data_IF_443608552269
#
_entry.id   IF_443608552269
#
_cell.length_a   1.000
_cell.length_b   1.000
_cell.length_c   1.000
_cell.angle_alpha   90.00
_cell.angle_beta   90.00
_cell.angle_gamma   90.00
#
_symmetry.space_group_name_H-M   'P 1'
#
loop_
_entity.id
_entity.type
_entity.pdbx_description
1 polymer ?
#
# COMPACT_ATOMS: atom_id res chain seq x y z
N UNK A 1 -21.55 -42.54 -11.78
CA UNK A 1 -22.23 -41.21 -11.77
C UNK A 1 -21.29 -40.59 -10.55
N UNK A 2 -20.42 -39.92 -10.62
CA UNK A 2 -20.08 -39.56 -9.30
C UNK A 2 -21.24 -38.35 -8.81
N UNK A 3 -20.93 -38.33 -7.73
CA UNK A 3 -21.55 -37.16 -7.02
C UNK A 3 -21.03 -35.91 -7.51
N UNK A 4 -21.81 -34.87 -8.05
CA UNK A 4 -20.93 -33.58 -8.56
C UNK A 4 -21.48 -32.61 -7.14
N UNK A 5 -20.42 -32.73 -5.82
CA UNK A 5 -20.77 -32.04 -5.12
C UNK A 5 -21.16 -30.42 -5.48
N UNK A 6 -21.67 -29.93 -5.18
CA UNK A 6 -22.55 -28.34 -4.84
C UNK A 6 -21.52 -27.86 -4.40
N UNK A 7 -21.13 -26.58 -4.73
CA UNK A 7 -20.20 -25.31 -4.57
C UNK A 7 -21.23 -24.17 -4.13
N UNK A 8 -20.58 -24.01 -2.70
CA UNK A 8 -21.57 -22.95 -1.96
C UNK A 8 -20.54 -21.90 -1.55
N UNK A 9 -21.07 -20.68 -1.67
CA UNK A 9 -20.48 -19.75 -1.66
C UNK A 9 -20.87 -18.82 -0.45
N UNK A 10 -20.14 -18.49 0.87
CA UNK A 10 -21.05 -17.99 1.93
C UNK A 10 -19.66 -17.24 2.83
N UNK A 11 -20.45 -16.29 3.68
CA UNK A 11 -19.57 -15.72 4.34
C UNK A 11 -18.55 -16.21 5.53
N UNK A 12 -17.58 -16.02 6.05
CA UNK A 12 -16.47 -17.07 6.31
C UNK A 12 -17.17 -16.85 8.01
N UNK A 13 -16.79 -17.91 8.71
CA UNK A 13 -17.33 -18.68 9.95
C UNK A 13 -15.64 -19.05 10.80
N UNK A 14 -15.57 -17.22 11.52
CA UNK A 14 -14.17 -17.67 12.04
C UNK A 14 -13.74 -19.17 13.18
N UNK A 15 -14.85 -19.73 13.37
CA UNK A 15 -15.19 -20.78 14.61
C UNK A 15 -14.91 -22.09 13.47
N UNK A 16 -15.46 -21.76 12.31
CA UNK A 16 -15.57 -22.91 11.41
C UNK A 16 -14.26 -22.94 10.28
N UNK A 17 -13.55 -21.94 10.12
CA UNK A 17 -13.50 -21.94 8.80
C UNK A 17 -11.53 -21.52 9.50
N UNK A 18 -11.49 -20.57 10.22
CA UNK A 18 -9.78 -20.37 10.60
C UNK A 18 -9.30 -21.16 10.39
N UNK A 19 -8.87 -22.66 11.08
CA UNK A 19 -8.42 -23.75 10.66
C UNK A 19 -7.73 -24.16 9.25
N UNK A 20 -8.57 -23.61 8.11
CA UNK A 20 -8.01 -23.29 6.96
C UNK A 20 -7.96 -22.31 6.31
N UNK A 21 -8.19 -21.00 6.83
CA UNK A 21 -8.03 -19.45 6.58
C UNK A 21 -7.28 -18.74 7.46
N UNK A 22 -6.48 -19.27 8.62
CA UNK A 22 -6.02 -18.39 9.58
C UNK A 22 -5.35 -16.93 8.59
N UNK A 23 -5.26 -16.15 9.39
CA UNK A 23 -4.60 -14.59 9.18
C UNK A 23 -4.90 -13.69 8.23
N UNK A 24 -5.92 -13.12 8.42
CA UNK A 24 -6.09 -11.84 7.39
C UNK A 24 -7.55 -11.43 8.07
N UNK A 25 -8.05 -10.12 8.54
CA UNK A 25 -9.02 -9.34 9.20
C UNK A 25 -9.55 -8.57 7.83
N UNK A 26 -10.83 -7.93 7.88
CA UNK A 26 -11.99 -7.55 6.87
C UNK A 26 -12.73 -8.46 6.04
N UNK A 27 -13.92 -8.32 5.69
CA UNK A 27 -15.12 -8.98 4.81
C UNK A 27 -14.17 -10.17 4.39
N UNK A 28 -14.93 -11.51 4.46
CA UNK A 28 -14.50 -13.09 3.26
C UNK A 28 -15.30 -13.40 3.57
N UNK A 29 -15.66 -13.97 2.07
CA UNK A 29 -16.15 -14.83 1.65
C UNK A 29 -15.81 -15.85 1.33
N UNK A 30 -16.04 -17.21 1.59
CA UNK A 30 -15.61 -18.53 0.94
C UNK A 30 -16.00 -19.25 0.05
N UNK A 31 -15.20 -19.85 -0.69
CA UNK A 31 -16.25 -20.86 -1.51
C UNK A 31 -15.79 -22.31 -1.41
N UNK A 32 -16.99 -23.33 -0.84
CA UNK A 32 -17.03 -24.59 -0.40
C UNK A 32 -17.57 -25.72 -1.26
N UNK A 33 -17.11 -27.00 -1.52
CA UNK A 33 -17.43 -28.14 -1.33
C UNK A 33 -18.64 -28.85 -0.74
N UNK A 34 -19.64 -28.81 -1.36
CA UNK A 34 -20.44 -29.25 0.09
C UNK A 34 -20.58 -30.99 0.13
N UNK A 35 -20.15 -31.63 -0.48
CA UNK A 35 -19.68 -32.98 -0.34
C UNK A 35 -18.44 -33.45 0.84
N UNK A 36 -17.86 -32.21 0.97
CA UNK A 36 -16.47 -32.76 1.73
C UNK A 36 -16.13 -31.16 2.76
N UNK A 37 -17.10 -30.41 2.63
CA UNK A 37 -16.74 -29.33 3.38
C UNK A 37 -15.29 -28.83 3.67
N UNK A 38 -14.88 -28.96 1.70
CA UNK A 38 -13.45 -28.19 1.92
C UNK A 38 -13.51 -26.72 1.10
N UNK A 39 -12.90 -25.94 1.86
CA UNK A 39 -12.37 -24.46 1.15
C UNK A 39 -11.93 -24.37 -0.12
N UNK A 40 -12.14 -24.34 -0.63
CA UNK A 40 -11.35 -24.01 -2.24
C UNK A 40 -11.20 -23.37 -2.85
N UNK A 41 -11.71 -21.95 -2.09
CA UNK A 41 -11.48 -20.52 -2.94
C UNK A 41 -12.06 -19.56 -1.89
N UNK A 42 -11.58 -18.54 -1.64
CA UNK A 42 -11.78 -17.52 -0.69
C UNK A 42 -11.72 -15.72 -1.45
N UNK A 43 -12.29 -14.78 -0.94
CA UNK A 43 -12.15 -14.08 -1.64
C UNK A 43 -12.04 -12.84 -0.26
N UNK A 44 -10.91 -11.59 -0.10
CA UNK A 44 -11.43 -10.70 0.49
C UNK A 44 -11.85 -9.30 -0.04
N UNK A 45 -12.40 -8.52 0.81
CA UNK A 45 -12.82 -7.31 0.26
C UNK A 45 -12.76 -6.28 1.04
N UNK A 46 -12.28 -4.88 1.48
CA UNK A 46 -13.04 -3.79 2.42
C UNK A 46 -13.78 -2.62 0.91
N UNK A 47 -14.68 -1.72 2.05
CA UNK A 47 -14.87 -0.62 1.61
C UNK A 47 -14.20 0.79 2.32
N UNK A 48 -13.96 1.88 1.87
CA UNK A 48 -13.01 2.76 2.16
C UNK A 48 -13.51 4.04 1.12
N UNK A 49 -13.87 5.60 2.04
CA UNK A 49 -14.30 6.62 1.79
C UNK A 49 -12.85 7.29 1.03
N UNK A 50 -12.65 7.61 -0.36
CA UNK A 50 -11.15 8.56 -0.38
C UNK A 50 -11.77 9.41 -0.98
N UNK A 51 -10.56 10.13 -1.75
CA UNK A 51 -10.60 11.26 -2.65
C UNK A 51 -10.75 10.87 -4.06
N UNK A 52 -11.42 10.89 -5.13
CA UNK A 52 -11.58 10.88 -6.46
C UNK A 52 -11.26 12.15 -7.36
N UNK A 53 -11.09 12.73 -6.63
CA UNK A 53 -10.87 14.29 -7.51
C UNK A 53 -10.95 15.34 -6.76
N UNK A 54 -11.10 16.72 -7.26
CA UNK A 54 -11.25 18.41 -6.90
C UNK A 54 -12.03 18.82 -7.63
N UNK A 55 -12.65 19.72 -6.71
CA UNK A 55 -13.39 20.69 -6.97
C UNK A 55 -12.66 22.09 -6.74
N UNK A 56 -12.53 22.99 -7.26
CA UNK A 56 -13.10 24.80 -6.72
C UNK A 56 -13.73 25.20 -6.41
N UNK A 57 -13.22 25.74 -4.93
CA UNK A 57 -14.68 26.66 -4.30
C UNK A 57 -15.61 27.36 -4.85
N UNK A 58 -16.67 27.29 -4.91
CA UNK A 58 -17.62 28.69 -6.37
C UNK A 58 -17.52 29.42 -4.97
N UNK A 59 -16.62 31.16 -5.35
CA UNK A 59 -16.61 32.50 -4.81
C UNK A 59 -17.37 32.31 -3.15
N UNK A 60 -15.72 32.43 -2.73
CA UNK A 60 -16.18 33.26 -0.79
C UNK A 60 -14.70 33.74 -0.66
N UNK A 61 -14.45 35.16 -0.30
CA UNK A 61 -13.42 35.65 -0.09
C UNK A 61 -12.07 34.98 0.38
N UNK A 62 -10.76 35.33 0.05
CA UNK A 62 -9.51 34.54 0.99
C UNK A 62 -9.50 32.78 0.77
N UNK A 63 -9.74 31.81 0.23
CA UNK A 63 -9.04 30.97 0.02
C UNK A 63 -9.21 29.83 -1.46
N UNK A 64 -8.26 30.03 -1.81
CA UNK A 64 -8.64 29.34 -3.32
C UNK A 64 -8.18 27.92 -3.91
N UNK A 65 -8.09 27.30 -2.37
CA UNK A 65 -7.21 26.15 -1.87
C UNK A 65 -8.57 24.77 -2.81
N UNK A 66 -7.95 23.86 -3.42
CA UNK A 66 -9.21 22.76 -4.04
C UNK A 66 -9.47 22.18 -3.07
N UNK A 67 -11.26 21.72 -3.01
CA UNK A 67 -11.47 21.07 -1.98
C UNK A 67 -11.72 19.42 -2.43
N UNK A 68 -11.48 18.34 -2.01
CA UNK A 68 -11.27 17.09 -2.34
C UNK A 68 -13.10 16.72 -2.49
N UNK A 69 -13.05 16.11 -3.49
CA UNK A 69 -14.21 15.31 -3.66
C UNK A 69 -14.12 13.79 -3.39
N UNK A 70 -15.37 12.89 -2.76
CA UNK A 70 -14.92 11.85 -2.27
C UNK A 70 -16.25 10.81 -2.67
N UNK A 71 -15.57 9.69 -2.90
CA UNK A 71 -16.24 8.56 -3.21
C UNK A 71 -15.94 7.06 -2.15
N UNK A 72 -16.98 6.07 -2.22
CA UNK A 72 -17.12 5.38 -1.82
C UNK A 72 -16.42 4.50 -2.88
N UNK A 73 -15.00 3.34 -2.39
CA UNK A 73 -14.79 3.00 -2.90
C UNK A 73 -14.45 1.32 -2.29
N UNK A 74 -14.64 0.56 -2.72
CA UNK A 74 -14.64 -0.71 -2.50
C UNK A 74 -12.97 -1.49 -3.20
N UNK A 75 -12.00 -2.36 -2.40
CA UNK A 75 -11.04 -2.87 -2.67
C UNK A 75 -11.53 -4.26 -2.43
N UNK A 76 -10.73 -4.96 -3.49
CA UNK A 76 -10.59 -6.64 -3.42
C UNK A 76 -9.34 -6.90 -3.23
N UNK A 77 -9.28 -7.02 -2.05
CA UNK A 77 -7.80 -7.02 -0.99
C UNK A 77 -7.13 -8.37 -1.66
N UNK A 78 -8.13 -9.79 -1.95
CA UNK A 78 -7.01 -10.73 -2.43
C UNK A 78 -8.59 -12.19 -2.79
N UNK A 79 -7.76 -12.72 -3.80
CA UNK A 79 -8.57 -13.90 -4.49
C UNK A 79 -7.97 -15.02 -4.68
N UNK A 80 -7.98 -15.85 -3.74
CA UNK A 80 -7.25 -17.82 -3.79
C UNK A 80 -8.33 -18.44 -4.60
N UNK A 81 -8.05 -19.28 -5.33
CA UNK A 81 -8.73 -20.52 -5.61
C UNK A 81 -7.48 -21.71 -5.87
N UNK A 82 -8.08 -22.54 -4.79
CA UNK A 82 -7.38 -23.88 -5.09
C UNK A 82 -6.58 -24.54 -6.83
N UNK A 83 -5.68 -24.85 -7.02
CA UNK A 83 -5.01 -25.12 -8.11
C UNK A 83 -5.87 -26.09 -8.55
N UNK A 84 -6.20 -27.13 -8.29
CA UNK A 84 -6.57 -28.29 -8.53
C UNK A 84 -8.39 -28.06 -9.10
N UNK A 85 -9.02 -26.64 -8.62
CA UNK A 85 -10.15 -25.93 -8.51
C UNK A 85 -10.51 -24.44 -9.35
N UNK A 86 -8.98 -24.44 -10.36
CA UNK A 86 -9.57 -23.24 -11.39
C UNK A 86 -10.24 -24.16 -12.39
N UNK A 87 -10.31 -22.83 -12.83
CA UNK A 87 -11.03 -22.74 -14.55
C UNK A 87 -12.55 -23.37 -14.20
N UNK A 88 -13.20 -23.79 -13.74
CA UNK A 88 -14.63 -24.07 -13.38
C UNK A 88 -15.05 -22.76 -12.57
N UNK A 89 -14.90 -21.80 -12.43
CA UNK A 89 -15.86 -20.96 -12.13
C UNK A 89 -15.75 -19.93 -11.01
N UNK A 90 -15.08 -21.15 -10.21
CA UNK A 90 -15.32 -20.26 -8.58
C UNK A 90 -15.25 -18.83 -8.47
N UNK A 91 -13.75 -18.81 -9.08
CA UNK A 91 -13.35 -17.31 -8.83
C UNK A 91 -14.05 -16.14 -9.04
N UNK A 92 -14.85 -16.38 -10.37
CA UNK A 92 -15.56 -15.36 -11.26
C UNK A 92 -16.78 -15.67 -9.90
N UNK A 93 -17.83 -16.75 -9.49
CA UNK A 93 -18.46 -16.54 -8.74
C UNK A 93 -18.18 -15.85 -7.24
N UNK A 94 -17.52 -15.73 -7.00
CA UNK A 94 -17.20 -14.86 -5.73
C UNK A 94 -16.49 -13.74 -5.76
N UNK A 95 -15.64 -13.37 -6.83
CA UNK A 95 -15.99 -12.35 -7.25
C UNK A 95 -17.79 -11.06 -7.54
N UNK A 96 -18.31 -11.79 -8.17
CA UNK A 96 -19.91 -11.36 -8.31
C UNK A 96 -20.33 -11.21 -6.88
N UNK A 97 -20.15 -12.43 -5.91
CA UNK A 97 -20.99 -12.30 -4.50
C UNK A 97 -20.59 -10.94 -3.95
N UNK A 98 -19.19 -10.93 -4.08
CA UNK A 98 -18.22 -9.53 -3.14
C UNK A 98 -18.76 -8.38 -3.69
N UNK A 99 -19.11 -7.97 -5.29
CA UNK A 99 -19.25 -7.14 -5.61
C UNK A 99 -20.86 -6.73 -5.46
N UNK A 100 -21.91 -7.84 -5.19
CA UNK A 100 -22.70 -7.35 -4.47
C UNK A 100 -22.96 -7.15 -3.86
N UNK A 101 -22.10 -7.65 -2.00
CA UNK A 101 -21.77 -6.95 -0.73
C UNK A 101 -21.58 -5.45 -1.36
N UNK A 102 -20.73 -5.29 -2.21
CA UNK A 102 -19.94 -3.99 -2.45
C UNK A 102 -21.06 -2.69 -2.37
N UNK A 103 -22.26 -3.10 -3.88
CA UNK A 103 -23.27 -2.44 -3.96
C UNK A 103 -24.42 -1.93 -3.21
N UNK A 104 -24.60 -3.52 -1.89
CA UNK A 104 -25.25 -3.23 -0.85
C UNK A 104 -25.20 -2.50 0.23
N UNK A 105 -23.90 -2.22 0.16
CA UNK A 105 -22.78 -0.97 1.06
C UNK A 105 -22.54 0.48 0.46
N UNK A 106 -22.97 0.42 -0.79
CA UNK A 106 -22.90 1.90 -1.18
C UNK A 106 -21.79 2.08 -1.93
N UNK A 107 -20.88 1.27 -2.14
CA UNK A 107 -19.55 1.75 -2.57
C UNK A 107 -20.30 1.62 -4.87
N UNK A 108 -19.36 3.00 -4.73
CA UNK A 108 -19.77 3.64 -6.29
C UNK A 108 -18.73 2.65 -7.05
N UNK A 109 -17.66 2.34 -7.07
CA UNK A 109 -16.50 1.89 -7.55
C UNK A 109 -16.20 0.53 -6.73
N UNK A 110 -14.93 0.00 -7.78
CA UNK A 110 -14.30 -1.31 -7.33
C UNK A 110 -12.85 -1.67 -8.15
N UNK A 111 -11.93 -1.04 -7.13
CA UNK A 111 -10.71 -1.74 -7.50
C UNK A 111 -9.91 -3.11 -7.24
N UNK A 112 -9.09 -3.21 -7.37
CA UNK A 112 -8.28 -4.85 -7.41
C UNK A 112 -7.05 -4.20 -7.71
N UNK A 113 -5.49 -4.90 -7.20
CA UNK A 113 -4.27 -4.69 -7.96
C UNK A 113 -4.19 -5.98 -8.18
N UNK A 114 -3.15 -6.37 -9.00
CA UNK A 114 -2.73 -7.47 -9.57
C UNK A 114 -1.11 -7.55 -10.42
N UNK A 115 -0.27 -8.02 -10.55
CA UNK A 115 1.36 -8.11 -10.72
C UNK A 115 0.82 -8.52 -13.16
N UNK A 116 1.49 -7.34 -13.67
CA UNK A 116 1.74 -7.62 -14.88
C UNK A 116 1.61 -9.37 -15.59
N UNK A 117 2.36 -10.01 -14.69
CA UNK A 117 2.85 -11.36 -15.36
C UNK A 117 1.34 -12.34 -14.74
N UNK A 118 0.74 -11.61 -13.83
CA UNK A 118 -0.64 -12.75 -12.95
C UNK A 118 -1.64 -13.16 -14.58
N UNK A 119 -1.64 -13.34 -15.67
CA UNK A 119 -2.24 -13.30 -16.68
C UNK A 119 -3.78 -14.01 -16.80
N UNK A 120 -3.76 -14.88 -15.48
CA UNK A 120 -5.34 -15.18 -15.16
C UNK A 120 -5.79 -14.31 -14.19
N UNK A 121 -5.07 -13.38 -13.39
CA UNK A 121 -6.12 -12.47 -12.76
C UNK A 121 -6.45 -11.46 -13.89
N UNK A 122 -5.54 -10.92 -14.37
CA UNK A 122 -5.87 -10.13 -15.43
C UNK A 122 -7.06 -10.25 -16.32
N UNK A 123 -7.18 -11.51 -16.76
CA UNK A 123 -8.24 -11.78 -17.78
C UNK A 123 -9.23 -12.03 -17.03
N UNK A 124 -9.76 -12.76 -15.72
CA UNK A 124 -10.69 -12.67 -15.08
C UNK A 124 -10.90 -11.11 -14.83
N UNK A 125 -10.53 -10.35 -14.44
CA UNK A 125 -11.24 -9.02 -14.39
C UNK A 125 -11.34 -8.23 -15.50
N UNK A 126 -10.69 -7.92 -16.26
CA UNK A 126 -10.71 -7.39 -17.34
C UNK A 126 -11.75 -8.23 -18.55
N UNK A 127 -11.37 -9.60 -18.84
CA UNK A 127 -12.64 -10.12 -19.97
C UNK A 127 -13.81 -10.33 -19.16
N UNK A 128 -13.98 -10.90 -17.66
CA UNK A 128 -15.44 -11.52 -17.05
C UNK A 128 -15.92 -10.87 -16.27
N UNK A 129 -15.32 -9.95 -15.57
CA UNK A 129 -15.80 -9.05 -14.03
C UNK A 129 -15.90 -7.56 -15.03
N UNK A 130 -15.47 -7.20 -15.80
CA UNK A 130 -15.70 -5.39 -16.60
C UNK A 130 -15.16 -4.81 -15.72
N UNK A 131 -13.75 -4.93 -15.11
CA UNK A 131 -12.89 -3.97 -15.03
C UNK A 131 -11.80 -3.66 -15.83
N UNK A 132 -11.69 -2.46 -15.76
CA UNK A 132 -10.77 -1.55 -16.89
C UNK A 132 -9.42 -1.25 -15.72
N UNK A 133 -8.37 -1.63 -17.10
CA UNK A 133 -6.94 -0.87 -16.46
C UNK A 133 -7.00 0.60 -15.80
N UNK A 134 -6.25 0.90 -14.52
CA UNK A 134 -7.04 2.29 -14.33
C UNK A 134 -5.34 2.68 -14.13
N UNK A 135 -4.77 2.39 -12.99
CA UNK A 135 -3.15 2.79 -12.81
C UNK A 135 -2.32 1.47 -12.69
N UNK A 136 -1.46 1.72 -12.87
CA UNK A 136 -0.21 1.14 -13.13
C UNK A 136 1.34 1.49 -12.20
N UNK A 137 0.55 1.69 -10.25
CA UNK A 137 2.15 1.98 -9.37
C UNK A 137 2.94 1.04 -9.63
N UNK A 138 4.06 1.27 -9.52
CA UNK A 138 5.03 0.46 -8.78
C UNK A 138 5.66 0.22 -7.09
N UNK A 139 5.80 -1.08 -6.59
CA UNK A 139 5.97 -1.18 -5.46
C UNK A 139 7.68 -1.37 -5.09
N UNK A 140 8.09 -0.90 -4.77
CA UNK A 140 9.60 -0.60 -4.08
C UNK A 140 10.15 -1.17 -2.98
N UNK A 141 10.38 -2.13 -3.31
CA UNK A 141 11.40 -2.73 -2.20
C UNK A 141 12.73 -2.70 -1.59
N UNK A 142 13.17 -2.14 -0.85
CA UNK A 142 14.38 -2.02 0.21
C UNK A 142 15.24 -2.97 0.75
N UNK A 143 16.15 -3.62 0.39
CA UNK A 143 16.31 -4.69 1.92
C UNK A 143 17.06 -4.37 2.94
N UNK A 144 16.64 -5.14 4.16
CA UNK A 144 17.48 -4.38 5.51
C UNK A 144 18.85 -4.94 5.67
N UNK A 145 19.93 -4.27 5.22
CA UNK A 145 21.47 -4.84 5.24
C UNK A 145 21.92 -4.86 7.32
N UNK A 146 22.43 -5.60 6.78
CA UNK A 146 23.88 -6.31 8.72
C UNK A 146 23.75 -5.18 9.05
N UNK A 147 24.18 -3.61 8.34
CA UNK A 147 24.87 -2.56 8.86
C UNK A 147 23.72 -1.46 9.28
N UNK A 148 24.00 -0.18 9.61
CA UNK A 148 23.16 1.37 10.10
C UNK A 148 23.38 1.64 8.30
N UNK A 149 22.17 2.17 8.04
CA UNK A 149 22.41 3.68 6.73
C UNK A 149 22.85 4.80 7.35
N UNK A 150 23.91 5.17 6.98
CA UNK A 150 23.61 6.75 7.18
C UNK A 150 22.58 7.48 6.47
N UNK A 151 22.57 8.71 7.92
CA UNK A 151 21.39 9.65 7.13
C UNK A 151 22.44 10.82 6.55
N UNK A 152 21.40 11.30 5.36
CA UNK A 152 22.91 12.34 5.47
C UNK A 152 23.00 13.53 6.39
N UNK A 153 24.58 13.89 6.30
CA UNK A 153 24.20 15.13 7.86
C UNK A 153 23.67 16.44 7.70
N UNK A 154 23.14 16.73 6.27
CA UNK A 154 22.31 18.43 6.22
C UNK A 154 20.94 17.98 5.97
N UNK A 155 20.59 16.43 7.03
CA UNK A 155 18.85 16.00 7.36
C UNK A 155 18.96 15.90 8.49
N UNK A 156 17.77 16.75 8.85
CA UNK A 156 17.31 16.23 10.21
C UNK A 156 15.85 15.58 10.24
N UNK A 157 15.35 14.73 10.95
CA UNK A 157 14.09 13.90 11.02
C UNK A 157 13.71 14.51 12.30
N UNK A 158 12.79 14.77 12.14
CA UNK A 158 11.86 14.54 13.52
C UNK A 158 10.36 13.54 13.68
N UNK A 159 9.92 12.90 14.45
CA UNK A 159 8.49 12.52 14.42
C UNK A 159 7.36 13.48 14.82
N UNK A 160 6.37 13.36 14.07
CA UNK A 160 5.04 14.28 14.08
C UNK A 160 4.12 13.27 15.47
N UNK A 161 3.92 14.53 16.15
CA UNK A 161 2.19 14.02 16.66
C UNK A 161 1.12 13.80 16.26
N UNK A 162 0.16 12.43 16.46
CA UNK A 162 -0.64 12.13 15.45
C UNK A 162 -1.64 13.11 14.81
N UNK A 163 -1.92 14.00 15.74
CA UNK A 163 -2.62 15.05 15.53
C UNK A 163 -2.13 16.33 14.54
N UNK A 164 -0.80 16.30 14.47
CA UNK A 164 -0.03 17.45 13.76
C UNK A 164 0.25 16.40 12.49
N UNK A 165 0.72 15.25 12.28
CA UNK A 165 0.99 14.33 10.73
C UNK A 165 -0.98 14.33 10.12
N UNK A 166 -2.30 14.68 10.90
CA UNK A 166 -3.07 14.13 10.48
C UNK A 166 -3.21 15.63 9.84
N UNK A 167 -3.09 17.03 10.26
CA UNK A 167 -2.97 17.95 10.12
C UNK A 167 -2.23 18.21 9.06
N UNK A 168 -1.29 18.28 8.76
CA UNK A 168 -0.09 18.33 7.66
C UNK A 168 -0.75 17.33 6.61
N UNK A 169 -1.11 16.33 6.58
CA UNK A 169 -1.80 15.16 5.54
C UNK A 169 -3.27 16.20 5.16
N UNK A 170 -4.46 16.44 5.48
CA UNK A 170 -5.55 16.68 5.31
C UNK A 170 -4.86 18.06 4.63
N UNK A 171 -3.98 18.83 4.93
CA UNK A 171 -3.85 20.39 4.39
C UNK A 171 -2.60 19.86 2.95
N UNK A 172 -2.17 19.58 3.60
CA UNK A 172 -0.89 19.08 2.09
C UNK A 172 -1.84 17.93 1.06
N UNK A 173 -2.72 16.69 1.28
CA UNK A 173 -2.74 15.82 0.66
C UNK A 173 -4.03 15.38 0.23
N UNK A 174 -5.00 16.20 1.01
CA UNK A 174 -5.84 15.59 0.94
C UNK A 174 -6.81 15.34 -0.42
N UNK A 175 -6.09 15.90 -1.45
CA UNK A 175 -6.67 15.98 -3.26
C UNK A 175 -6.07 15.08 -4.09
N UNK A 176 -5.19 14.39 -3.49
CA UNK A 176 -4.01 13.62 -3.79
C UNK A 176 -5.30 12.10 -3.84
N UNK A 177 -4.88 11.76 -5.43
CA UNK A 177 -6.23 10.58 -5.77
C UNK A 177 -5.91 9.19 -4.51
N UNK A 178 -6.60 8.51 -4.18
CA UNK A 178 -6.75 7.62 -2.96
C UNK A 178 -6.92 8.30 -1.56
N UNK A 179 -6.46 9.45 -1.12
CA UNK A 179 -6.68 9.95 -0.05
C UNK A 179 -7.81 9.34 0.81
N UNK A 180 -7.28 8.79 1.86
CA UNK A 180 -8.16 8.40 3.00
C UNK A 180 -9.09 9.57 3.44
N UNK A 181 -10.75 9.72 3.23
CA UNK A 181 -10.99 10.54 4.04
C UNK A 181 -11.09 10.29 5.76
N UNK A 182 -10.91 8.89 6.48
CA UNK A 182 -10.54 9.02 7.90
C UNK A 182 -9.18 8.69 7.79
N UNK A 183 -8.23 9.27 7.49
CA UNK A 183 -6.68 9.70 7.56
C UNK A 183 -6.32 9.51 8.83
N UNK A 184 -7.24 9.87 9.79
CA UNK A 184 -6.85 10.05 11.34
C UNK A 184 -6.83 8.53 12.18
N UNK A 185 -7.85 7.57 11.67
CA UNK A 185 -7.88 6.21 11.57
C UNK A 185 -6.38 5.20 11.49
N UNK A 186 -5.96 5.81 10.34
CA UNK A 186 -4.94 5.14 9.95
C UNK A 186 -3.53 5.66 10.65
N UNK A 187 -3.58 7.35 11.36
CA UNK A 187 -2.08 7.24 11.75
C UNK A 187 -2.48 6.73 12.96
N UNK A 188 -3.54 6.81 13.87
CA UNK A 188 -3.55 6.53 15.37
C UNK A 188 -3.95 5.03 15.74
N UNK A 189 -3.49 4.13 14.23
CA UNK A 189 -3.77 2.65 14.37
C UNK A 189 -2.28 2.09 15.08
N UNK A 190 -2.56 1.37 15.82
CA UNK A 190 -1.49 0.51 16.50
C UNK A 190 -0.28 0.22 15.90
N UNK A 191 -0.29 -0.05 14.67
CA UNK A 191 0.40 -0.67 13.37
C UNK A 191 1.51 0.51 13.10
N UNK A 192 0.49 1.58 12.86
CA UNK A 192 1.51 3.01 11.85
C UNK A 192 2.44 3.05 13.44
N UNK A 193 3.57 3.21 12.88
CA UNK A 193 5.24 3.41 13.63
C UNK A 193 5.05 4.78 14.07
N UNK A 194 4.27 5.28 13.24
CA UNK A 194 4.62 7.31 13.31
C UNK A 194 4.96 7.70 11.81
N UNK A 195 4.76 9.28 11.92
CA UNK A 195 4.50 9.83 10.87
C UNK A 195 6.15 11.26 11.21
N UNK A 196 7.53 10.85 10.12
CA UNK A 196 8.22 11.43 9.89
C UNK A 196 9.02 12.41 9.04
N UNK A 197 8.99 13.99 9.62
CA UNK A 197 9.56 15.03 8.61
C UNK A 197 10.85 15.02 8.59
N UNK A 198 11.00 15.28 7.25
CA UNK A 198 12.34 15.76 7.06
C UNK A 198 12.92 16.73 6.73
N UNK A 199 13.97 17.88 7.22
CA UNK A 199 14.00 19.08 6.87
C UNK A 199 16.11 19.43 6.79
N UNK A 200 16.36 20.47 6.35
CA UNK A 200 17.36 20.80 6.14
C UNK A 200 17.92 21.30 7.96
N UNK A 201 19.33 20.85 8.06
CA UNK A 201 19.78 21.23 9.65
C UNK A 201 19.88 22.12 9.87
N UNK A 202 19.86 22.56 11.12
CA UNK A 202 19.20 24.75 11.41
C UNK A 202 18.32 24.95 11.30
N UNK A 203 17.28 24.51 10.51
CA UNK A 203 15.79 25.01 10.24
C UNK A 203 15.02 24.89 11.12
N UNK A 204 15.09 23.75 12.55
CA UNK A 204 14.63 24.10 13.97
C UNK A 204 15.25 23.16 14.56
N UNK A 205 16.28 24.14 15.77
CA UNK A 205 17.06 23.74 16.65
C UNK A 205 15.93 22.73 17.69
N UNK A 206 16.70 22.20 18.94
CA UNK A 206 15.59 21.42 19.63
C UNK A 206 14.87 22.52 20.23
N UNK A 207 13.37 22.14 20.42
CA UNK A 207 12.88 23.25 21.36
C UNK A 207 11.98 24.55 20.38
N UNK A 208 12.84 24.52 19.20
CA UNK A 208 12.17 25.57 18.12
C UNK A 208 11.17 25.09 16.90
N UNK A 209 10.51 23.99 16.93
CA UNK A 209 9.51 23.50 16.01
C UNK A 209 8.33 24.30 16.41
N UNK A 210 8.33 25.08 15.61
CA UNK A 210 6.65 25.91 15.21
C UNK A 210 5.33 25.59 15.53
N UNK A 211 5.35 23.92 15.51
CA UNK A 211 4.01 23.21 15.30
C UNK A 211 4.04 23.08 13.74
N UNK A 212 2.86 22.01 13.59
CA UNK A 212 2.47 22.24 12.37
C UNK A 212 1.39 23.52 11.57
N UNK A 213 1.00 23.87 12.74
CA UNK A 213 0.50 25.27 11.70
C UNK A 213 1.52 26.03 11.09
N UNK A 214 2.17 26.08 11.51
CA UNK A 214 3.82 27.47 11.68
C UNK A 214 3.95 26.89 10.45
N UNK A 215 4.46 25.83 10.57
CA UNK A 215 5.16 24.89 9.58
C UNK A 215 4.57 25.02 8.14
N UNK A 216 3.01 25.11 7.99
CA UNK A 216 2.50 24.65 7.12
C UNK A 216 1.75 26.48 6.85
N UNK A 217 1.65 27.59 7.46
CA UNK A 217 1.81 29.14 7.26
C UNK A 217 3.34 29.20 6.58
N UNK A 218 4.29 28.83 6.95
CA UNK A 218 5.45 29.31 6.52
C UNK A 218 6.58 28.06 6.26
N UNK A 219 6.50 27.29 5.25
CA UNK A 219 7.30 26.14 5.07
C UNK A 219 8.89 26.53 4.53
N UNK A 220 9.53 25.80 4.62
CA UNK A 220 11.01 25.69 4.92
C UNK A 220 10.96 25.46 3.03
N UNK A 221 11.67 25.92 2.23
CA UNK A 221 12.23 25.67 0.82
C UNK A 221 11.91 24.17 0.12
N UNK A 222 12.63 23.72 1.16
CA UNK A 222 12.63 21.99 1.08
C UNK A 222 12.02 21.20 2.21
N UNK A 223 11.25 20.47 2.14
CA UNK A 223 11.25 19.05 3.02
C UNK A 223 10.58 17.48 2.49
N UNK A 224 10.56 16.41 3.23
CA UNK A 224 9.89 15.84 2.94
C UNK A 224 9.18 15.11 4.00
N UNK A 225 8.13 14.33 3.93
CA UNK A 225 7.63 13.87 4.80
C UNK A 225 7.30 12.22 4.70
N UNK A 226 7.31 11.09 4.84
CA UNK A 226 6.23 9.74 5.11
C UNK A 226 6.10 8.69 6.77
N UNK A 227 5.31 8.44 6.43
CA UNK A 227 4.24 7.52 7.66
C UNK A 227 5.46 6.02 7.57
N UNK A 228 5.22 5.50 8.59
CA UNK A 228 5.97 3.72 8.74
C UNK A 228 4.70 3.14 9.66
N UNK A 229 4.71 1.95 8.88
CA UNK A 229 3.77 1.06 8.73
C UNK A 229 4.12 -0.43 9.31
N UNK A 230 3.54 -0.97 10.23
CA UNK A 230 4.03 -2.80 10.89
C UNK A 230 3.65 -3.57 9.97
N UNK A 231 3.68 -4.02 8.84
CA UNK A 231 3.04 -5.18 8.19
C UNK A 231 3.79 -6.50 8.62
N UNK A 232 4.60 -6.60 9.34
CA UNK A 232 5.17 -7.56 10.39
C UNK A 232 4.43 -8.63 11.22
N UNK A 233 3.46 -7.35 11.85
CA UNK A 233 2.43 -7.52 12.86
C UNK A 233 1.17 -8.79 12.12
N UNK A 234 0.99 -8.39 11.18
CA UNK A 234 -0.06 -8.70 10.21
C UNK A 234 0.67 -9.98 9.47
N UNK A 235 1.20 -10.26 8.94
CA UNK A 235 2.10 -11.54 7.95
C UNK A 235 3.06 -11.63 8.22
N UNK A 236 3.92 -12.44 7.57
CA UNK A 236 4.75 -12.83 6.99
C UNK A 236 5.22 -13.34 5.75
N UNK A 237 6.48 -12.66 4.74
CA UNK A 237 6.81 -13.06 3.67
C UNK A 237 7.64 -14.23 3.46
N UNK A 238 7.75 -15.20 2.61
CA UNK A 238 8.98 -16.05 2.13
C UNK A 238 9.34 -16.34 0.68
N UNK A 239 10.40 -15.56 -0.31
CA UNK A 239 10.59 -15.89 -0.85
C UNK A 239 10.47 -17.64 -1.14
N UNK A 240 9.98 -17.94 -2.49
CA UNK A 240 9.83 -19.44 -2.56
C UNK A 240 10.96 -19.26 -4.26
N UNK A 241 10.85 -20.20 -4.50
CA UNK A 241 11.51 -20.87 -5.98
C UNK A 241 12.95 -20.43 -6.13
N UNK A 242 13.52 -19.71 -5.67
CA UNK A 242 15.42 -19.62 -5.86
C UNK A 242 15.95 -20.96 -5.71
N UNK A 243 17.07 -21.00 -6.50
CA UNK A 243 17.99 -22.08 -6.60
C UNK A 243 18.79 -21.99 -5.31
N UNK A 244 19.42 -23.38 -5.39
CA UNK A 244 20.45 -23.78 -4.12
C UNK A 244 21.88 -22.94 -4.19
N UNK A 245 22.36 -21.95 -5.40
CA UNK A 245 23.29 -21.88 -5.87
C UNK A 245 23.18 -19.95 -5.27
N UNK A 246 21.87 -19.67 -5.60
CA UNK A 246 21.14 -18.17 -5.66
C UNK A 246 21.20 -18.15 -4.13
N UNK A 247 20.36 -19.20 -3.33
CA UNK A 247 20.40 -18.89 -1.73
C UNK A 247 21.93 -19.06 -0.89
N UNK A 248 22.84 -19.83 -2.04
CA UNK A 248 24.48 -20.15 -1.21
C UNK A 248 25.33 -18.69 -1.51
N UNK A 249 24.94 -18.33 -2.57
CA UNK A 249 25.43 -16.80 -2.86
C UNK A 249 25.02 -15.63 -1.99
N UNK A 250 23.70 -15.67 -1.98
CA UNK A 250 22.87 -15.10 -0.91
C UNK A 250 23.46 -14.73 0.70
N UNK A 251 23.53 -16.19 1.37
CA UNK A 251 23.83 -16.53 2.48
C UNK A 251 25.23 -16.18 2.29
N UNK A 252 26.53 -16.42 1.85
CA UNK A 252 28.02 -15.76 1.73
C UNK A 252 27.64 -14.28 2.08
N UNK A 253 27.12 -13.27 0.74
CA UNK A 253 26.84 -12.09 0.45
C UNK A 253 26.74 -11.85 2.42
N UNK A 254 25.59 -12.44 3.34
CA UNK A 254 25.45 -11.75 4.74
C UNK A 254 26.72 -12.33 5.39
N UNK A 255 27.57 -13.39 5.16
CA UNK A 255 28.71 -13.81 6.32
C UNK A 255 29.85 -12.39 5.96
N UNK A 256 29.95 -12.13 4.73
CA UNK A 256 30.98 -11.38 4.07
C UNK A 256 30.40 -9.79 5.12
N UNK A 257 29.47 -9.36 4.57
CA UNK A 257 29.31 -8.40 5.79
C UNK A 257 29.16 -8.05 7.16
N UNK A 258 28.74 -9.67 7.50
CA UNK A 258 29.09 -9.36 8.96
C UNK A 258 30.41 -10.07 9.19
N UNK A 259 31.32 -10.44 8.50
CA UNK A 259 32.67 -10.47 9.25
C UNK A 259 33.79 -9.09 8.85
N UNK A 260 33.17 -8.25 7.54
CA UNK A 260 33.60 -7.09 7.50
C UNK A 260 32.75 -5.60 7.67
N UNK A 261 31.83 -5.51 8.65
CA UNK A 261 30.89 -4.64 8.66
C UNK A 261 31.52 -2.93 8.57
N UNK A 262 32.72 -2.80 8.29
CA UNK A 262 33.42 -1.21 7.84
C UNK A 262 32.88 -0.97 6.75
N UNK A 263 32.94 -2.26 5.62
CA UNK A 263 32.94 -2.43 4.36
C UNK A 263 31.01 -1.10 3.85
N UNK A 264 30.41 -1.84 4.71
CA UNK A 264 28.86 -1.60 4.90
C UNK A 264 28.39 -2.17 3.60
N UNK A 265 28.91 -3.17 2.93
CA UNK A 265 28.28 -3.85 1.61
C UNK A 265 26.81 -4.33 1.69
N UNK A 266 25.83 -3.73 0.84
CA UNK A 266 24.46 -4.13 0.56
C UNK A 266 24.38 -5.60 0.29
N UNK A 267 23.50 -6.36 1.53
CA UNK A 267 24.55 -7.77 1.55
C UNK A 267 22.41 -8.21 1.35
N UNK A 268 22.45 -9.37 1.14
CA UNK A 268 21.64 -9.85 0.46
C UNK A 268 20.41 -10.19 1.74
N UNK A 269 19.22 -9.46 2.58
CA UNK A 269 18.80 -10.44 4.03
C UNK A 269 18.75 -11.90 3.60
N UNK A 270 18.42 -12.47 5.03
CA UNK A 270 17.47 -14.06 4.94
C UNK A 270 16.12 -13.50 4.36
N UNK A 271 15.59 -13.88 3.38
CA UNK A 271 14.11 -13.66 2.62
C UNK A 271 13.52 -15.12 2.49
N UNK A 272 14.25 -15.92 2.49
CA UNK A 272 14.17 -17.27 2.46
C UNK A 272 14.12 -18.32 3.66
N UNK A 273 13.35 -17.60 4.15
CA UNK A 273 12.36 -17.90 5.71
C UNK A 273 11.79 -16.91 6.04
N UNK A 274 10.90 -17.29 6.64
CA UNK A 274 9.43 -15.99 7.19
C UNK A 274 10.21 -15.02 7.62
N UNK A 275 9.50 -14.20 6.66
CA UNK A 275 10.28 -12.40 7.66
C UNK A 275 9.00 -11.49 6.91
N UNK A 276 9.43 -10.61 8.36
CA UNK A 276 8.30 -8.95 8.27
C UNK A 276 9.07 -8.24 7.26
N UNK A 277 8.28 -7.17 7.17
CA UNK A 277 8.73 -5.87 6.70
C UNK A 277 7.90 -4.62 7.04
N UNK A 278 8.37 -3.56 6.80
CA UNK A 278 7.81 -2.10 6.98
C UNK A 278 7.11 -1.51 6.15
N UNK A 279 6.42 -0.96 5.64
CA UNK A 279 5.46 -0.90 4.69
C UNK A 279 6.12 1.43 4.63
N UNK A 280 6.30 2.34 3.69
CA UNK A 280 6.03 3.02 4.06
C UNK A 280 4.80 3.76 3.24
N UNK A 281 4.15 4.61 3.38
CA UNK A 281 3.17 4.91 3.28
C UNK A 281 2.98 6.90 3.37
N UNK A 282 2.18 7.87 2.91
CA UNK A 282 1.64 9.10 2.91
C UNK A 282 3.19 10.23 2.70
N UNK A 283 4.05 9.04 1.38
CA UNK A 283 5.02 9.66 1.23
C UNK A 283 5.09 11.46 0.33
N UNK A 284 5.42 12.57 0.74
CA UNK A 284 5.07 13.37 -0.02
C UNK A 284 6.32 14.49 0.55
N UNK A 285 6.64 15.88 -0.26
CA UNK A 285 7.64 16.46 -0.04
C UNK A 285 7.65 17.76 -1.02
N UNK A 286 8.20 18.59 -0.78
CA UNK A 286 8.31 19.75 -2.38
C UNK A 286 10.00 20.81 -1.67
N UNK A 287 9.80 21.43 -3.11
CA UNK A 287 11.37 21.66 -2.87
C UNK A 287 12.52 21.04 -3.64
N UNK A 288 14.06 21.62 -3.81
CA UNK A 288 14.89 21.61 -4.78
C UNK A 288 15.55 19.99 -4.27
N UNK A 289 15.45 19.97 -2.93
CA UNK A 289 16.18 19.50 -2.17
C UNK A 289 15.41 17.59 -1.46
N UNK A 290 13.97 18.42 -2.23
CA UNK A 290 13.01 17.05 -1.43
C UNK A 290 13.19 15.46 -1.51
N UNK A 291 14.31 14.87 -2.81
CA UNK A 291 14.79 13.53 -3.22
C UNK A 291 15.46 13.50 -2.30
N UNK A 292 16.18 14.38 -1.90
CA UNK A 292 17.49 14.04 -0.87
C UNK A 292 17.28 13.81 0.78
N UNK A 293 15.73 14.05 0.71
CA UNK A 293 15.37 14.19 1.96
C UNK A 293 14.40 13.09 2.08
N UNK A 294 13.33 12.85 0.99
CA UNK A 294 13.13 11.24 1.32
C UNK A 294 14.19 10.45 1.26
N UNK A 295 15.71 10.17 0.31
CA UNK A 295 16.29 9.46 0.78
C UNK A 295 16.69 9.13 2.43
N UNK A 296 16.62 10.42 2.90
CA UNK A 296 16.92 10.05 4.21
C UNK A 296 16.12 9.85 5.21
N UNK A 297 15.24 10.07 5.12
CA UNK A 297 13.32 9.28 5.46
C UNK A 297 13.65 7.82 5.53
N UNK A 298 13.89 7.27 3.81
CA UNK A 298 14.19 5.88 3.44
C UNK A 298 15.45 5.28 4.05
N UNK A 299 16.35 5.73 4.86
CA UNK A 299 17.56 5.43 5.34
C UNK A 299 17.06 5.38 7.09
N UNK A 300 16.42 6.52 7.25
CA UNK A 300 15.35 6.17 9.17
C UNK A 300 14.94 5.21 8.98
N UNK A 301 13.71 4.78 8.08
CA UNK A 301 13.02 3.70 7.88
C UNK A 301 13.76 2.40 7.68
N UNK A 302 14.80 1.83 6.77
CA UNK A 302 15.87 1.10 7.21
C UNK A 302 16.09 0.72 8.13
N UNK A 303 16.79 1.94 8.98
CA UNK A 303 17.27 1.56 10.25
C UNK A 303 16.26 1.32 11.68
N UNK A 304 14.91 1.54 11.31
CA UNK A 304 13.84 1.49 12.89
C UNK A 304 13.36 0.08 11.87
N UNK A 305 13.20 -0.78 10.35
CA UNK A 305 13.46 -2.00 10.41
C UNK A 305 14.21 -2.81 10.78
N UNK A 306 15.00 -2.45 10.40
CA UNK A 306 16.45 -3.13 10.85
C UNK A 306 16.36 -3.63 12.90
N UNK A 307 15.50 -2.44 13.79
CA UNK A 307 15.62 -2.45 14.68
C UNK A 307 14.12 -3.47 15.52
N UNK A 308 13.62 -3.61 14.35
CA UNK A 308 12.08 -4.15 14.58
C UNK A 308 12.48 -5.76 13.84
N UNK A 309 13.22 -6.38 13.60
CA UNK A 309 13.79 -7.07 12.85
C UNK A 309 13.15 -7.27 11.62
N UNK A 310 12.71 -6.73 10.96
CA UNK A 310 12.58 -6.58 9.55
C UNK A 310 13.59 -7.18 8.76
N UNK A 311 12.78 -7.59 7.70
CA UNK A 311 14.17 -7.89 6.52
C UNK A 311 14.11 -6.89 4.89
N UNK A 312 12.74 -6.42 4.60
CA UNK A 312 12.98 -5.25 3.92
C UNK A 312 11.96 -4.14 4.20
N UNK A 313 12.06 -2.95 3.74
CA UNK A 313 10.81 -2.10 3.54
C UNK A 313 10.74 -2.17 2.43
N UNK A 314 9.11 -1.82 2.33
CA UNK A 314 8.57 -1.77 0.96
C UNK A 314 7.37 -0.58 0.93
N UNK A 315 7.51 0.38 -0.19
CA UNK A 315 6.34 1.10 -0.66
C UNK A 315 5.75 1.14 -1.90
N UNK A 316 4.25 1.09 -2.37
CA UNK A 316 3.98 1.65 -3.57
C UNK A 316 3.96 3.05 -4.39
N UNK A 317 4.06 3.09 -5.26
CA UNK A 317 3.91 4.84 -5.80
C UNK A 317 3.48 4.69 -7.21
N UNK A 318 3.24 6.13 -7.44
CA UNK A 318 2.66 5.97 -8.83
C UNK A 318 3.76 6.37 -9.87
N UNK A 319 3.59 5.24 -11.06
CA UNK A 319 4.58 5.51 -11.99
C UNK A 319 5.29 6.71 -12.23
N UNK A 320 4.86 8.01 -11.89
CA UNK A 320 4.72 9.63 -12.16
C UNK A 320 5.44 10.04 -11.03
N UNK A 321 5.24 9.19 -9.82
CA UNK A 321 6.29 10.18 -8.44
C UNK A 321 7.25 10.67 -8.62
N UNK A 322 7.48 12.09 -8.32
CA UNK A 322 8.38 12.81 -8.62
C UNK A 322 9.55 12.19 -7.36
N UNK A 323 9.25 11.89 -6.23
CA UNK A 323 9.98 11.19 -4.95
C UNK A 323 10.38 9.94 -5.16
N UNK A 324 9.99 9.51 -6.03
CA UNK A 324 10.93 7.89 -6.63
C UNK A 324 12.38 7.85 -6.52
N UNK A 325 12.95 8.80 -7.25
CA UNK A 325 13.92 9.48 -7.44
C UNK A 325 15.15 9.29 -5.69
N UNK A 326 14.24 9.20 -4.87
CA UNK A 326 14.84 9.23 -3.50
C UNK A 326 14.66 8.20 -2.96
N UNK A 327 14.02 7.20 -2.96
CA UNK A 327 13.65 6.25 -2.71
C UNK A 327 14.39 4.67 -3.07
N UNK A 328 15.37 4.40 -2.34
CA UNK A 328 16.49 2.96 -2.60
C UNK A 328 15.77 2.02 -2.49
N UNK A 329 16.09 1.13 -3.94
CA UNK A 329 15.42 0.13 -3.84
C UNK A 329 16.12 -0.76 -4.69
N UNK A 330 15.56 -2.39 -4.72
CA UNK A 330 16.82 -3.28 -5.38
C UNK A 330 15.37 -3.76 -6.83
N UNK A 331 15.62 -3.60 -7.95
CA UNK A 331 14.85 -3.97 -8.99
C UNK A 331 14.31 -5.61 -9.09
N UNK A 332 14.94 -6.07 -8.34
CA UNK A 332 15.19 -7.58 -8.26
C UNK A 332 13.95 -8.34 -7.46
N UNK A 333 13.48 -7.20 -6.36
CA UNK A 333 12.79 -7.58 -5.76
C UNK A 333 11.76 -6.52 -5.28
N UNK A 334 11.85 -5.70 -6.62
CA UNK A 334 10.33 -4.68 -6.77
C UNK A 334 9.80 -5.17 -7.44
N UNK A 335 8.29 -4.73 -8.16
CA UNK A 335 7.39 -4.76 -8.85
C UNK A 335 7.38 -3.10 -10.07
N UNK A 336 7.62 -3.37 -10.94
CA UNK A 336 8.13 -2.45 -11.74
C UNK A 336 6.54 -1.72 -12.41
N UNK A 337 5.78 -2.14 -12.16
CA UNK A 337 4.60 -2.43 -12.91
C UNK A 337 3.40 -3.10 -12.46
N UNK A 338 2.98 -3.12 -11.09
CA UNK A 338 1.72 -3.43 -10.57
C UNK A 338 0.28 -2.84 -11.13
N UNK A 339 -0.79 -3.59 -11.81
CA UNK A 339 -1.97 -3.39 -12.64
C UNK A 339 -2.92 -3.28 -11.83
N UNK A 340 -3.50 -1.27 -11.74
CA UNK A 340 -4.52 -1.52 -10.86
C UNK A 340 -5.94 -1.38 -11.62
N UNK A 341 -7.31 -2.48 -11.29
CA UNK A 341 -8.16 -2.54 -12.53
C UNK A 341 -9.17 -1.99 -11.81
N UNK A 342 -9.90 -0.83 -12.40
CA UNK A 342 -11.31 -0.24 -11.77
C UNK A 342 -12.73 -0.78 -12.63
N UNK A 343 -13.49 -0.85 -11.55
CA UNK A 343 -15.05 -0.96 -12.25
C UNK A 343 -15.71 -0.08 -11.54
N UNK A 344 -16.85 0.73 -12.49
CA UNK A 344 -17.90 1.42 -11.30
C UNK A 344 -18.90 0.65 -11.36
N UNK A 345 -19.37 0.67 -10.15
CA UNK A 345 -20.60 -0.04 -9.54
C UNK A 345 -21.68 0.37 -9.54
N UNK A 346 -21.95 1.30 -9.84
CA UNK A 346 -23.38 2.67 -9.68
C UNK A 346 -23.81 2.51 -10.69
N UNK A 347 -24.90 2.26 -11.17
CA UNK A 347 -25.70 2.74 -12.87
C UNK A 347 -26.08 4.12 -12.77
N UNK A 348 -26.92 4.36 -11.80
CA UNK A 348 -27.90 5.64 -11.59
C UNK A 348 -27.10 7.05 -11.41
N UNK A 349 -25.80 6.88 -11.06
CA UNK A 349 -25.00 8.21 -11.10
C UNK A 349 -25.02 8.87 -11.79
N UNK A 350 -25.09 10.49 -11.62
CA UNK A 350 -25.37 11.67 -12.86
C UNK A 350 -23.62 11.61 -12.80
N UNK A 351 -22.94 11.86 -13.66
CA UNK A 351 -21.53 12.15 -13.69
C UNK A 351 -20.96 13.13 -13.21
N UNK A 352 -21.62 13.89 -12.20
CA UNK A 352 -21.28 15.09 -11.48
C UNK A 352 -20.03 16.15 -11.92
N UNK A 353 -19.17 16.66 -11.21
CA UNK A 353 -17.84 17.49 -11.86
C UNK A 353 -16.84 16.50 -12.07
N UNK A 354 -16.87 15.42 -12.12
CA UNK A 354 -15.71 14.25 -12.28
C UNK A 354 -15.95 13.34 -13.40
N UNK A 355 -16.74 13.59 -14.15
CA UNK A 355 -17.06 12.36 -14.62
C UNK A 355 -16.68 10.80 -14.10
N UNK A 356 -17.03 10.30 -14.94
CA UNK A 356 -16.29 8.92 -14.84
C UNK A 356 -14.96 8.79 -14.35
N UNK A 357 -14.79 8.30 -12.76
CA UNK A 357 -13.36 8.00 -12.20
C UNK A 357 -12.49 6.88 -12.96
N UNK A 358 -13.39 6.11 -13.85
CA UNK A 358 -12.30 5.22 -14.53
C UNK A 358 -11.80 5.53 -15.60
N UNK A 359 -12.20 6.51 -16.46
CA UNK A 359 -11.80 7.26 -17.72
C UNK A 359 -11.15 8.14 -17.09
N UNK A 360 -10.34 8.88 -15.72
CA UNK A 360 -9.58 9.99 -15.68
C UNK A 360 -8.05 9.62 -15.87
N UNK A 361 -6.92 10.33 -16.26
CA UNK A 361 -6.12 10.72 -16.50
C UNK A 361 -5.10 10.00 -15.13
N UNK A 362 -4.26 9.61 -15.38
CA UNK A 362 -3.30 9.45 -13.59
C UNK A 362 -2.35 10.68 -13.21
N UNK A 363 -2.75 10.73 -11.94
CA UNK A 363 -1.97 12.10 -11.84
C UNK A 363 -0.86 11.82 -11.56
N UNK A 364 0.05 12.87 -10.82
CA UNK A 364 1.61 12.64 -10.16
C UNK A 364 1.68 11.73 -9.43
N UNK A 365 0.90 11.74 -8.19
CA UNK A 365 0.98 10.40 -6.99
C UNK A 365 -0.72 9.85 -7.05
N UNK A 366 -0.32 9.11 -5.85
CA UNK A 366 -1.42 8.37 -5.64
C UNK A 366 -1.09 7.99 -4.28
N UNK A 367 -2.31 8.13 -2.94
CA UNK A 367 -1.95 7.57 -1.59
C UNK A 367 -2.42 5.87 -1.65
N UNK A 368 -1.23 5.26 -1.32
CA UNK A 368 -1.55 3.84 -1.16
C UNK A 368 -2.19 3.65 1.03
N UNK A 369 -3.43 3.26 1.01
CA UNK A 369 -3.48 2.54 2.23
C UNK A 369 -2.51 1.68 2.98
N UNK A 370 -1.92 1.79 4.12
CA UNK A 370 -1.37 0.98 4.60
C UNK A 370 -1.90 -0.06 5.25
N UNK A 371 -3.40 -0.26 5.81
CA UNK A 371 -3.96 -1.19 6.04
C UNK A 371 -4.47 -2.18 4.99
N UNK A 372 -4.09 -2.30 3.84
CA UNK A 372 -3.66 -2.85 2.83
C UNK A 372 -2.50 -4.20 2.59
N UNK A 373 -1.74 -3.54 3.63
CA UNK A 373 -0.50 -4.12 3.67
C UNK A 373 -0.19 -4.82 4.81
#
# INVERSE_FOLDING_TARGET
MGEQGVLVVREFDTLKDCSGVEEVERRCEVAELDAQKEIVGLIRGCIKTVTCGKKLPRNGKNTKNPLPIYTKLAYILGLRVSPSHRRIGIGLKLVCRMEEWFRENGAEYSYMATDSDNQASVKLFTERCGYEMFRTPSILVQPVFGHRVRIPKRVTIFQLGPSEAESLYRRRFSTTEFFPRDIDSVLNNKLSLGTFLAVSVGLFNPGSWPGVDGFLSDPPESWAVLSVWNSKEVFTLEVRGASRVRRGLAKTSRVVDRVLPWLRIPSVPEVFRPFGFLFLYGLGGEGPDAVKMMKGLCGFAHNLAKERGCRVVATEVSSREPLRLGIPHWKRLSCAEDIWCMKRLGEDYSDGSIGDWTKSAPGLSIFVDPREF
#
